data_IF_599228315335
#
_entry.id   IF_599228315335
#
_cell.length_a   1.000
_cell.length_b   1.000
_cell.length_c   1.000
_cell.angle_alpha   90.00
_cell.angle_beta   90.00
_cell.angle_gamma   90.00
#
_symmetry.space_group_name_H-M   'P 1'
#
loop_
_entity.id
_entity.type
_entity.pdbx_description
1 polymer ?
#
# COMPACT_ATOMS: atom_id res chain seq x y z
N UNK A 1 12.51 6.13 -3.28
CA UNK A 1 11.72 6.95 -3.20
C UNK A 1 10.26 6.20 -2.18
N UNK A 2 9.55 7.29 -2.11
CA UNK A 2 8.31 7.54 -1.40
C UNK A 2 8.88 7.89 0.30
N UNK A 3 7.73 6.69 1.05
CA UNK A 3 8.19 7.70 2.45
C UNK A 3 9.06 6.73 3.30
N UNK A 4 10.33 6.36 2.81
CA UNK A 4 11.28 5.53 3.57
C UNK A 4 12.13 5.98 4.87
N UNK A 5 12.66 5.98 5.71
CA UNK A 5 13.70 6.60 6.58
C UNK A 5 14.89 5.61 6.52
N UNK A 6 16.10 6.39 7.16
CA UNK A 6 17.27 5.63 6.87
C UNK A 6 17.66 4.59 7.61
N UNK A 7 16.84 4.47 8.74
CA UNK A 7 16.97 3.36 9.49
C UNK A 7 16.86 2.13 9.21
N UNK A 8 15.64 1.87 8.05
CA UNK A 8 15.33 0.86 7.42
C UNK A 8 16.10 0.72 6.45
N UNK A 9 16.99 1.78 5.78
CA UNK A 9 17.21 1.26 4.43
C UNK A 9 18.91 1.01 5.08
N UNK A 10 19.70 0.90 5.49
CA UNK A 10 21.02 1.17 6.23
C UNK A 10 21.28 -0.62 6.65
N UNK A 11 22.46 -1.08 5.97
CA UNK A 11 22.90 -2.67 6.23
C UNK A 11 21.88 -3.74 5.54
N UNK A 12 21.27 -3.58 4.69
CA UNK A 12 20.65 -4.67 4.13
C UNK A 12 20.36 -4.85 2.58
N UNK A 13 20.40 -5.51 2.09
CA UNK A 13 20.58 -6.58 0.93
C UNK A 13 19.43 -5.80 -0.33
N UNK A 14 19.85 -5.42 -1.58
CA UNK A 14 18.95 -5.24 -2.16
C UNK A 14 19.89 -5.85 -3.76
N UNK A 15 18.47 -5.35 -5.19
CA UNK A 15 19.27 -5.70 -6.45
C UNK A 15 18.97 -4.71 -6.80
N UNK A 16 19.93 -4.36 -7.48
CA UNK A 16 19.85 -3.15 -8.67
C UNK A 16 19.96 -3.79 -10.12
N UNK A 17 18.61 -3.32 -10.72
CA UNK A 17 18.74 -4.32 -11.11
C UNK A 17 18.73 -3.35 -13.12
N UNK A 18 19.93 -3.85 -14.07
CA UNK A 18 20.32 -3.17 -14.99
C UNK A 18 19.84 -3.61 -16.47
N UNK A 19 20.58 -3.27 -17.45
CA UNK A 19 19.82 -4.00 -18.77
C UNK A 19 21.05 -5.16 -19.02
N UNK A 20 21.54 -5.30 -18.73
CA UNK A 20 22.65 -6.57 -18.78
C UNK A 20 22.39 -7.62 -17.43
N UNK A 21 21.23 -7.56 -16.67
CA UNK A 21 20.32 -8.26 -15.51
C UNK A 21 20.79 -7.83 -14.10
N UNK A 22 20.42 -8.98 -13.36
CA UNK A 22 20.12 -7.79 -12.06
C UNK A 22 21.77 -8.02 -11.27
N UNK A 23 22.36 -7.30 -10.37
CA UNK A 23 23.23 -7.37 -9.87
C UNK A 23 22.72 -7.14 -8.01
N UNK A 24 23.84 -8.16 -7.10
CA UNK A 24 23.79 -7.96 -5.88
C UNK A 24 24.29 -6.35 -5.19
N UNK A 25 23.40 -5.75 -4.64
CA UNK A 25 24.24 -5.03 -4.13
C UNK A 25 23.86 -4.87 -2.13
N UNK A 26 24.69 -3.56 -1.54
CA UNK A 26 23.97 -3.63 -0.16
C UNK A 26 24.41 -1.92 0.25
N UNK A 27 23.25 -1.65 0.63
CA UNK A 27 23.30 -0.27 1.24
C UNK A 27 23.98 -0.23 2.37
N UNK A 28 25.22 1.01 2.71
CA UNK A 28 25.78 1.44 3.41
C UNK A 28 25.24 1.35 4.70
N UNK A 29 26.30 1.20 5.70
CA UNK A 29 26.34 1.68 7.26
C UNK A 29 27.44 1.90 7.73
N UNK A 30 27.83 2.86 8.45
CA UNK A 30 28.58 3.40 9.02
C UNK A 30 28.87 2.36 10.71
N UNK A 31 30.24 1.51 10.72
CA UNK A 31 30.25 0.86 11.97
C UNK A 31 30.81 1.83 13.07
N UNK A 32 30.41 1.13 14.70
CA UNK A 32 30.51 1.99 15.47
C UNK A 32 31.89 2.48 15.77
N UNK A 33 32.90 1.82 15.08
CA UNK A 33 34.44 1.56 15.37
C UNK A 33 34.66 3.53 14.90
N UNK A 34 33.91 3.49 13.72
CA UNK A 34 34.23 5.01 12.69
C UNK A 34 33.47 6.21 13.35
N UNK A 35 32.73 5.70 14.14
CA UNK A 35 31.27 6.89 13.98
C UNK A 35 32.60 7.74 15.64
N UNK A 36 33.61 7.26 15.76
CA UNK A 36 34.22 8.33 17.15
C UNK A 36 34.55 9.95 16.68
N UNK A 37 34.16 10.86 17.58
CA UNK A 37 33.88 12.20 16.87
C UNK A 37 32.78 12.79 16.79
N UNK A 38 32.94 13.60 16.02
CA UNK A 38 31.89 14.67 15.12
C UNK A 38 30.59 13.90 14.62
N UNK A 39 30.68 12.30 14.44
CA UNK A 39 30.06 11.60 13.59
C UNK A 39 28.59 11.29 14.46
N UNK A 40 28.70 11.02 16.15
CA UNK A 40 28.18 10.89 16.83
C UNK A 40 27.39 11.55 17.18
N UNK A 41 25.59 10.99 16.89
CA UNK A 41 24.65 11.16 16.86
C UNK A 41 24.01 12.17 15.62
N UNK A 42 24.57 12.39 14.82
CA UNK A 42 24.20 12.68 13.77
C UNK A 42 23.10 11.85 13.28
N UNK A 43 22.22 12.46 12.43
CA UNK A 43 20.57 11.96 11.97
C UNK A 43 20.89 11.75 10.33
N UNK A 44 21.26 10.32 10.05
CA UNK A 44 21.61 10.05 8.68
C UNK A 44 20.30 9.97 7.88
N UNK A 45 20.47 10.70 6.65
CA UNK A 45 19.18 10.96 5.68
C UNK A 45 19.58 9.55 4.70
N UNK A 46 18.08 9.29 3.74
CA UNK A 46 18.56 8.48 2.92
C UNK A 46 19.47 8.81 1.46
N UNK A 47 19.11 9.93 1.39
CA UNK A 47 20.41 10.53 0.99
C UNK A 47 22.06 10.31 1.14
N UNK A 48 22.12 10.21 2.12
CA UNK A 48 23.60 10.20 2.69
C UNK A 48 24.04 8.45 2.51
N UNK A 49 22.81 7.42 2.54
CA UNK A 49 23.34 6.23 1.91
C UNK A 49 23.35 5.60 0.42
N UNK A 50 25.09 5.31 0.85
CA UNK A 50 25.61 4.44 -0.57
C UNK A 50 24.85 3.31 -1.18
N UNK A 51 25.18 2.80 -2.14
CA UNK A 51 24.64 1.49 -2.75
C UNK A 51 26.00 0.73 -3.16
N UNK A 52 26.13 -0.17 -2.12
CA UNK A 52 27.69 -0.25 -2.56
C UNK A 52 27.72 -1.91 -3.69
N UNK A 53 28.12 -2.11 -4.87
CA UNK A 53 28.35 -3.51 -5.65
C UNK A 53 29.24 -4.33 -5.51
N UNK A 54 30.57 -3.54 -5.08
CA UNK A 54 32.00 -3.99 -5.02
C UNK A 54 33.30 -3.84 -6.41
N UNK A 55 31.77 -2.71 -7.18
CA UNK A 55 33.03 -2.20 -7.94
C UNK A 55 33.96 -1.39 -7.87
N UNK A 56 35.20 -1.77 -8.35
CA UNK A 56 36.42 -0.77 -8.44
C UNK A 56 36.51 0.60 -8.62
N UNK A 57 35.19 0.39 -10.35
CA UNK A 57 35.47 1.70 -10.98
C UNK A 57 34.62 1.73 -11.97
N UNK A 58 34.16 3.30 -11.93
CA UNK A 58 32.98 3.94 -12.75
C UNK A 58 32.57 2.74 -14.04
N UNK A 59 33.84 2.57 -14.52
CA UNK A 59 34.18 1.98 -15.95
C UNK A 59 33.60 0.73 -16.11
N UNK A 60 34.18 -0.02 -15.02
CA UNK A 60 33.92 -1.37 -14.68
C UNK A 60 32.04 -1.57 -14.08
N UNK A 61 32.13 -1.18 -13.36
CA UNK A 61 29.86 -0.65 -13.40
C UNK A 61 29.23 -0.58 -14.43
N UNK A 62 29.94 0.32 -15.25
CA UNK A 62 29.28 0.69 -16.35
C UNK A 62 29.67 -0.75 -17.70
N UNK A 63 30.88 -1.51 -17.56
CA UNK A 63 30.66 -2.20 -18.24
C UNK A 63 29.73 -3.51 -17.66
N UNK A 64 29.22 -3.77 -16.89
CA UNK A 64 27.66 -4.42 -16.43
C UNK A 64 26.77 -4.30 -16.47
N UNK A 65 26.73 -2.87 -17.32
CA UNK A 65 25.63 -2.20 -17.52
C UNK A 65 24.79 -1.34 -16.72
N UNK A 66 25.18 -0.67 -15.42
CA UNK A 66 24.86 0.08 -14.91
C UNK A 66 25.00 1.62 -15.26
N UNK A 67 23.60 2.19 -15.10
CA UNK A 67 22.78 3.42 -15.42
C UNK A 67 22.63 4.13 -14.54
N UNK A 68 22.89 6.17 -14.33
CA UNK A 68 21.74 6.39 -14.22
C UNK A 68 19.91 6.23 -13.90
N UNK A 69 19.47 6.17 -13.39
CA UNK A 69 17.96 5.70 -13.54
C UNK A 69 17.91 4.16 -13.52
N UNK A 70 19.14 3.16 -13.18
CA UNK A 70 18.61 2.15 -12.88
C UNK A 70 17.71 2.05 -11.27
N UNK A 71 17.15 0.84 -11.30
CA UNK A 71 16.12 0.41 -10.40
C UNK A 71 16.72 -0.11 -9.26
N UNK A 72 16.68 0.05 -7.73
CA UNK A 72 17.14 -0.76 -6.71
C UNK A 72 16.02 -1.42 -6.14
N UNK A 73 15.64 -2.06 -5.80
CA UNK A 73 14.92 -3.17 -4.98
C UNK A 73 15.46 -3.99 -3.80
N UNK A 74 14.34 -3.81 -2.80
CA UNK A 74 14.68 -4.64 -1.59
C UNK A 74 14.95 -6.08 -2.11
N UNK A 75 16.46 -6.78 -1.53
CA UNK A 75 16.03 -8.66 -1.78
C UNK A 75 15.54 -8.78 -0.63
N UNK A 76 14.40 -9.18 -0.76
CA UNK A 76 13.45 -10.18 0.30
C UNK A 76 12.65 -11.37 -0.12
N UNK A 77 12.87 -12.41 0.22
CA UNK A 77 12.11 -13.62 0.52
C UNK A 77 10.74 -14.08 1.08
N UNK A 78 10.09 -13.95 0.25
CA UNK A 78 8.35 -14.25 0.56
C UNK A 78 8.65 -15.69 1.62
N UNK A 79 8.57 -14.93 3.05
CA UNK A 79 8.19 -16.24 3.91
C UNK A 79 6.68 -15.90 5.12
N UNK A 80 6.32 -17.88 5.35
CA UNK A 80 5.37 -17.65 6.50
C UNK A 80 5.96 -17.93 7.83
N UNK A 81 4.96 -17.13 8.52
CA UNK A 81 4.87 -17.09 9.90
C UNK A 81 4.87 -18.97 10.30
N UNK A 82 5.93 -18.93 11.71
CA UNK A 82 5.53 -20.56 12.24
C UNK A 82 4.23 -20.74 12.52
N UNK A 83 3.00 -20.22 12.71
CA UNK A 83 1.81 -20.55 12.73
C UNK A 83 0.96 -20.42 11.68
N UNK A 84 1.55 -20.09 10.69
CA UNK A 84 1.09 -19.98 8.96
C UNK A 84 -0.28 -19.07 9.02
N UNK A 85 0.08 -17.90 9.60
CA UNK A 85 -1.21 -16.73 9.86
C UNK A 85 -1.01 -15.55 9.51
N UNK A 86 0.54 -15.39 8.92
CA UNK A 86 0.96 -14.52 8.76
C UNK A 86 1.91 -15.06 7.44
N UNK A 87 2.06 -13.68 6.55
CA UNK A 87 3.18 -13.56 5.08
C UNK A 87 3.79 -12.47 5.52
N UNK A 88 4.93 -12.25 5.45
CA UNK A 88 6.49 -11.52 5.95
C UNK A 88 7.07 -11.59 3.79
N UNK A 89 6.80 -10.63 3.71
CA UNK A 89 7.53 -9.85 2.14
C UNK A 89 7.74 -8.79 2.04
N UNK A 90 8.47 -8.53 1.22
CA UNK A 90 8.69 -6.72 0.65
C UNK A 90 6.90 -6.08 0.01
N UNK A 91 7.20 -4.92 -0.19
CA UNK A 91 6.18 -4.36 -0.95
C UNK A 91 4.56 -4.61 -0.74
N UNK A 92 4.19 -5.32 0.53
CA UNK A 92 2.78 -5.94 0.39
C UNK A 92 2.02 -4.39 0.62
N UNK A 93 2.47 -3.28 0.91
CA UNK A 93 2.00 -1.77 0.07
C UNK A 93 2.77 -1.48 -1.13
N UNK A 94 1.66 -1.99 -2.39
CA UNK A 94 0.60 -1.90 -2.15
C UNK A 94 0.88 -3.47 -3.20
N UNK A 95 1.10 -4.37 -2.90
CA UNK A 95 1.08 -5.70 -3.62
C UNK A 95 -0.49 -6.34 -3.44
N UNK A 96 -0.55 -6.29 -1.99
CA UNK A 96 -2.04 -6.78 -1.63
C UNK A 96 -2.85 -6.18 -2.53
N UNK A 97 -3.23 -4.47 -3.19
CA UNK A 97 -4.43 -4.38 -3.12
C UNK A 97 -4.48 -4.64 -4.82
N UNK A 98 -2.94 -4.64 -5.34
CA UNK A 98 -3.28 -4.90 -6.98
C UNK A 98 -3.44 -6.42 -7.22
N UNK A 99 -3.22 -7.29 -5.99
CA UNK A 99 -3.58 -8.59 -6.00
C UNK A 99 -5.12 -9.12 -5.88
N UNK A 100 -5.72 -8.25 -5.07
CA UNK A 100 -7.40 -8.30 -4.96
C UNK A 100 -8.02 -7.98 -5.54
N UNK A 101 -7.08 -6.38 -6.17
CA UNK A 101 -8.36 -6.29 -8.10
C UNK A 101 -8.27 -7.48 -8.86
N UNK A 102 -7.11 -8.51 -8.93
CA UNK A 102 -6.99 -9.40 -9.83
C UNK A 102 -8.03 -10.31 -9.85
N UNK A 103 -7.70 -10.90 -8.40
CA UNK A 103 -8.53 -11.53 -8.05
C UNK A 103 -10.22 -11.79 -7.98
N UNK A 104 -10.47 -10.39 -7.90
CA UNK A 104 -11.73 -10.03 -7.99
C UNK A 104 -12.37 -9.89 -9.35
N UNK A 105 -11.24 -9.77 -10.05
CA UNK A 105 -11.80 -9.20 -11.82
C UNK A 105 -12.11 -10.97 -12.13
N UNK A 106 -11.20 -11.69 -11.81
CA UNK A 106 -10.98 -13.31 -12.07
C UNK A 106 -12.67 -13.87 -11.48
N UNK A 107 -12.55 -13.42 -10.46
CA UNK A 107 -14.17 -14.18 -9.64
C UNK A 107 -15.35 -13.86 -10.35
N UNK A 108 -14.94 -12.39 -10.96
CA UNK A 108 -16.52 -11.64 -11.36
C UNK A 108 -16.52 -11.62 -12.62
N UNK A 109 -15.61 -12.06 -13.76
CA UNK A 109 -15.50 -12.17 -15.19
C UNK A 109 -16.80 -12.31 -15.45
N UNK A 110 -17.35 -13.45 -15.24
CA UNK A 110 -18.37 -14.01 -15.76
C UNK A 110 -20.06 -13.93 -15.25
N UNK A 111 -19.91 -12.82 -13.98
CA UNK A 111 -21.18 -12.32 -13.46
C UNK A 111 -21.79 -10.82 -14.29
N UNK A 112 -23.07 -11.09 -14.12
CA UNK A 112 -23.40 -10.14 -14.79
C UNK A 112 -24.15 -8.89 -13.49
N UNK A 113 -22.77 -7.64 -13.84
CA UNK A 113 -22.68 -6.96 -12.30
C UNK A 113 -23.79 -5.76 -12.76
N UNK A 114 -24.45 -5.28 -11.73
CA UNK A 114 -25.27 -3.90 -11.98
C UNK A 114 -25.06 -2.71 -11.80
N UNK A 115 -23.93 -2.38 -12.44
CA UNK A 115 -22.63 -1.36 -12.63
C UNK A 115 -21.73 -1.82 -13.92
N UNK A 116 -20.89 -0.78 -13.67
CA UNK A 116 -19.60 -1.00 -14.95
C UNK A 116 -18.09 -0.97 -13.93
N UNK A 117 -18.03 -1.98 -13.89
CA UNK A 117 -16.77 -2.36 -13.18
C UNK A 117 -15.14 -1.55 -13.63
N UNK A 118 -14.68 -0.81 -13.75
CA UNK A 118 -13.17 -0.33 -13.84
C UNK A 118 -12.06 -0.24 -12.75
N UNK A 119 -11.72 -1.59 -12.87
CA UNK A 119 -10.31 -1.86 -11.69
C UNK A 119 -9.43 -1.82 -13.25
N UNK A 120 -8.14 -1.49 -12.08
CA UNK A 120 -6.17 -1.28 -11.85
C UNK A 120 -5.64 -0.85 -10.95
N UNK A 121 -4.41 -0.37 -11.76
CA UNK A 121 -3.40 0.01 -10.61
C UNK A 121 -2.95 1.75 -11.07
N UNK A 122 -2.92 2.37 -10.76
CA UNK A 122 -2.24 3.46 -10.76
C UNK A 122 -0.67 3.01 -10.38
N UNK A 123 -0.13 4.26 -11.19
CA UNK A 123 1.28 4.22 -11.09
C UNK A 123 1.39 5.84 -10.14
N UNK A 124 3.01 6.01 -9.76
CA UNK A 124 3.33 6.55 -8.62
C UNK A 124 2.33 7.18 -7.41
N UNK A 125 1.82 6.08 -6.64
CA UNK A 125 0.94 6.80 -5.89
C UNK A 125 2.10 6.94 -4.71
N UNK A 126 3.23 6.30 -4.26
CA UNK A 126 3.95 6.96 -3.35
C UNK A 126 4.87 7.78 -3.15
N UNK A 127 4.69 8.82 -4.38
CA UNK A 127 5.30 9.62 -4.45
C UNK A 127 4.68 11.10 -4.79
N UNK A 128 3.01 10.87 -4.69
CA UNK A 128 2.11 11.85 -4.26
C UNK A 128 0.33 11.64 -5.21
N UNK A 129 0.37 10.83 -5.22
CA UNK A 129 -0.92 9.60 -5.84
C UNK A 129 -1.05 10.14 -7.36
N UNK A 130 0.07 10.60 -8.56
CA UNK A 130 -0.50 11.04 -9.30
C UNK A 130 -1.03 10.36 -10.77
N UNK A 131 -1.03 9.00 -10.69
CA UNK A 131 -1.88 8.23 -11.65
C UNK A 131 -3.30 8.43 -11.50
N UNK A 132 -3.69 8.44 -10.42
CA UNK A 132 -4.87 8.67 -9.77
C UNK A 132 -5.95 10.16 -10.60
N UNK A 133 -5.07 10.85 -10.63
CA UNK A 133 -5.23 11.83 -11.48
C UNK A 133 -5.87 11.85 -12.73
N UNK A 134 -5.15 10.60 -13.31
CA UNK A 134 -5.22 10.41 -14.77
C UNK A 134 -6.26 9.40 -15.12
N UNK A 135 -6.29 9.03 -14.47
CA UNK A 135 -7.30 7.67 -14.09
C UNK A 135 -8.76 8.10 -13.82
N UNK A 136 -8.71 8.70 -12.81
CA UNK A 136 -10.24 9.77 -12.76
C UNK A 136 -10.79 10.89 -13.41
N UNK A 137 -9.77 11.38 -14.32
CA UNK A 137 -10.26 12.00 -15.28
C UNK A 137 -10.27 11.87 -16.40
N UNK A 138 -9.82 10.88 -16.99
CA UNK A 138 -10.36 9.59 -17.88
C UNK A 138 -11.72 8.86 -17.65
N UNK A 139 -11.31 8.53 -16.88
CA UNK A 139 -13.08 7.55 -16.67
C UNK A 139 -14.37 7.85 -16.10
N UNK A 140 -13.91 9.27 -15.34
CA UNK A 140 -14.72 10.12 -14.90
C UNK A 140 -15.99 8.83 -13.88
N UNK A 141 -15.48 8.26 -12.91
CA UNK A 141 -16.30 7.29 -12.08
C UNK A 141 -17.35 8.02 -11.10
N UNK A 142 -18.12 7.55 -10.60
CA UNK A 142 -18.99 8.01 -10.12
C UNK A 142 -19.25 7.24 -8.84
N UNK A 143 -18.01 6.51 -8.68
CA UNK A 143 -17.84 5.93 -7.14
C UNK A 143 -15.80 5.96 -6.93
N UNK A 144 -15.30 6.08 -6.12
CA UNK A 144 -14.18 5.35 -6.16
C UNK A 144 -13.24 4.56 -5.05
N UNK A 145 -13.02 3.90 -4.78
CA UNK A 145 -12.65 2.98 -4.22
C UNK A 145 -10.96 2.61 -3.97
N UNK A 146 -9.86 3.06 -3.39
CA UNK A 146 -8.71 2.61 -3.08
C UNK A 146 -8.84 0.91 -2.35
N UNK A 147 -7.92 -0.09 -2.73
CA UNK A 147 -7.75 -0.78 -2.12
C UNK A 147 -6.58 -1.03 -1.70
N UNK A 148 -5.62 -0.33 -0.31
CA UNK A 148 -4.44 -0.12 -0.10
C UNK A 148 -3.98 -0.53 1.64
N UNK A 149 -3.02 -0.88 1.48
CA UNK A 149 -1.88 -1.28 3.05
C UNK A 149 -1.90 -0.17 3.42
N UNK A 150 -2.26 0.01 5.04
CA UNK A 150 -1.81 1.12 6.62
C UNK A 150 -1.11 0.57 7.40
N UNK A 151 -0.30 0.80 8.34
CA UNK A 151 0.52 1.18 9.13
C UNK A 151 -0.47 0.41 10.54
N UNK A 152 0.03 -0.80 10.85
CA UNK A 152 -0.42 -1.54 12.12
C UNK A 152 0.58 -0.97 12.96
N UNK A 153 -0.23 -0.70 14.34
CA UNK A 153 0.51 -0.23 15.27
C UNK A 153 -0.22 -1.09 16.41
N UNK A 154 0.10 -2.55 16.46
CA UNK A 154 -0.59 -3.53 17.36
C UNK A 154 0.72 -4.04 18.52
N UNK A 155 2.05 -3.61 17.73
CA UNK A 155 3.00 -4.42 19.15
C UNK A 155 3.37 -3.70 20.50
N UNK A 156 3.09 -2.37 19.90
CA UNK A 156 3.87 -1.29 21.19
C UNK A 156 2.81 -0.51 21.79
N UNK A 157 1.50 -0.78 21.20
CA UNK A 157 0.68 0.08 22.30
C UNK A 157 -0.58 -0.77 22.56
N UNK A 158 -1.50 0.30 23.29
CA UNK A 158 -2.68 -0.18 24.15
C UNK A 158 -3.57 -0.54 23.12
N UNK A 159 -4.86 -1.15 23.88
CA UNK A 159 -5.99 -1.38 23.12
C UNK A 159 -6.83 -0.50 22.07
N UNK A 160 -6.08 0.75 22.49
CA UNK A 160 -6.70 1.85 21.49
C UNK A 160 -6.19 2.75 20.71
N UNK A 161 -5.17 1.67 20.20
CA UNK A 161 -4.58 2.31 19.02
C UNK A 161 -5.64 1.46 17.58
N UNK A 162 -5.26 1.99 16.21
CA UNK A 162 -6.29 1.72 14.73
C UNK A 162 -4.69 0.80 14.18
N UNK A 163 -5.49 -0.11 13.47
CA UNK A 163 -5.15 -1.50 12.66
C UNK A 163 -3.90 -2.58 13.82
N UNK A 164 -4.90 -3.42 14.28
CA UNK A 164 -4.80 -4.86 14.60
C UNK A 164 -4.83 -5.67 13.48
N UNK A 165 -3.33 -6.74 12.96
CA UNK A 165 -3.61 -7.81 12.40
C UNK A 165 -4.68 -8.74 12.61
N UNK A 166 -5.16 -9.04 12.08
CA UNK A 166 -6.31 -10.62 12.51
C UNK A 166 -7.61 -9.96 12.71
N UNK A 167 -8.14 -8.86 12.54
CA UNK A 167 -9.04 -7.99 13.15
C UNK A 167 -10.52 -7.38 11.96
N UNK A 168 -9.69 -8.47 10.69
CA UNK A 168 -10.58 -8.07 9.59
C UNK A 168 -9.55 -6.50 8.86
N UNK A 169 -10.64 -5.67 7.82
CA UNK A 169 -10.53 -5.08 6.78
C UNK A 169 -10.37 -4.05 7.23
N UNK A 170 -9.65 -2.97 7.07
CA UNK A 170 -9.47 -1.54 7.43
C UNK A 170 -10.75 -0.72 6.74
N UNK A 171 -11.77 -0.21 7.41
CA UNK A 171 -13.38 0.50 7.24
C UNK A 171 -12.25 1.77 7.35
N UNK A 172 -11.58 2.50 6.64
CA UNK A 172 -10.98 4.21 6.70
C UNK A 172 -12.23 4.81 7.10
N UNK A 173 -12.04 5.77 8.30
CA UNK A 173 -12.97 7.15 8.60
C UNK A 173 -12.22 8.50 7.91
N UNK A 174 -10.91 8.42 8.29
CA UNK A 174 -10.33 9.42 7.75
C UNK A 174 -8.84 9.06 7.58
N UNK A 175 -8.05 10.40 6.97
CA UNK A 175 -6.86 10.53 6.60
C UNK A 175 -6.58 11.86 6.06
N UNK A 176 -5.38 12.14 5.82
CA UNK A 176 -4.69 13.83 5.92
C UNK A 176 -5.80 14.26 4.71
N UNK A 177 -6.27 13.12 3.39
CA UNK A 177 -6.71 13.80 2.30
C UNK A 177 -8.33 13.68 2.36
N UNK A 178 -8.77 12.69 3.15
CA UNK A 178 -9.79 12.66 2.59
C UNK A 178 -10.71 12.40 4.13
N UNK A 179 -11.80 13.21 4.37
CA UNK A 179 -13.08 12.45 4.82
C UNK A 179 -13.89 11.21 4.48
N UNK A 180 -14.24 10.43 5.16
CA UNK A 180 -15.00 9.19 4.22
C UNK A 180 -16.83 9.47 4.09
N UNK A 181 -17.12 10.15 3.01
CA UNK A 181 -18.83 10.61 3.29
C UNK A 181 -19.29 9.46 3.86
N UNK A 182 -20.60 10.30 4.45
CA UNK A 182 -21.33 9.20 5.18
C UNK A 182 -22.13 8.34 4.71
N UNK A 183 -22.67 8.34 3.61
CA UNK A 183 -23.09 7.77 2.81
C UNK A 183 -22.59 6.39 2.38
N UNK A 184 -21.24 6.71 2.06
CA UNK A 184 -20.17 5.57 1.55
C UNK A 184 -19.45 4.98 3.08
N UNK A 185 -19.98 5.20 4.14
CA UNK A 185 -19.48 4.78 5.29
C UNK A 185 -20.25 3.65 5.75
N UNK A 186 -21.53 4.07 5.83
CA UNK A 186 -23.05 3.78 5.78
C UNK A 186 -22.95 2.30 4.78
N UNK A 187 -22.75 2.59 3.55
CA UNK A 187 -22.76 1.34 2.46
C UNK A 187 -21.87 0.38 3.04
N UNK A 188 -20.40 0.44 2.89
CA UNK A 188 -19.11 -0.21 3.59
C UNK A 188 -19.79 -1.02 5.06
N UNK A 189 -19.68 -0.61 5.75
CA UNK A 189 -20.73 -0.65 7.31
C UNK A 189 -21.92 -1.86 6.82
N UNK A 190 -22.90 -1.59 6.26
CA UNK A 190 -24.30 -2.57 6.22
C UNK A 190 -23.39 -3.67 5.33
N UNK A 191 -22.44 -3.52 3.86
CA UNK A 191 -22.18 -4.78 3.49
C UNK A 191 -21.29 -5.38 4.17
N UNK A 192 -20.50 -5.22 4.94
CA UNK A 192 -19.19 -5.87 6.24
C UNK A 192 -20.76 -6.57 6.82
N UNK A 193 -21.24 -5.97 7.73
CA UNK A 193 -22.80 -6.97 8.48
C UNK A 193 -23.45 -7.68 7.97
N UNK A 194 -23.82 -7.49 6.71
CA UNK A 194 -25.05 -7.91 6.04
C UNK A 194 -24.35 -9.66 5.52
N UNK A 195 -22.91 -9.36 5.35
CA UNK A 195 -22.20 -10.50 5.08
C UNK A 195 -21.17 -11.25 6.02
N UNK A 196 -21.31 -10.77 7.36
CA UNK A 196 -20.71 -11.51 8.55
C UNK A 196 -18.70 -11.35 7.99
N UNK A 197 -18.37 -9.69 7.75
CA UNK A 197 -16.99 -10.25 7.04
C UNK A 197 -16.50 -8.86 8.08
N UNK A 198 -15.36 -9.30 8.89
CA UNK A 198 -14.68 -8.75 10.08
C UNK A 198 -14.09 -7.57 9.81
N UNK A 199 -14.38 -6.63 10.34
CA UNK A 199 -13.87 -5.37 10.11
C UNK A 199 -12.98 -4.25 11.45
N UNK A 200 -12.57 -3.11 11.35
CA UNK A 200 -11.95 -2.45 12.24
C UNK A 200 -12.22 -1.14 11.75
N UNK A 201 -12.74 -0.31 12.56
CA UNK A 201 -12.45 1.24 12.32
C UNK A 201 -10.99 1.75 11.82
N UNK A 202 -10.65 2.66 11.18
CA UNK A 202 -9.27 3.17 10.90
C UNK A 202 -9.43 4.68 10.55
N UNK A 203 -8.10 5.38 11.43
CA UNK A 203 -8.22 6.54 11.05
C UNK A 203 -6.36 6.64 10.71
N UNK A 204 -6.31 7.12 9.87
CA UNK A 204 -4.76 7.35 8.89
C UNK A 204 -4.24 8.30 9.02
N UNK A 205 -3.09 8.43 9.87
CA UNK A 205 -1.82 9.24 9.07
C UNK A 205 -1.71 9.63 7.89
N UNK A 206 -1.59 8.37 7.12
CA UNK A 206 -1.19 8.78 5.80
C UNK A 206 -2.27 9.03 5.12
N UNK A 207 -2.21 9.18 3.30
CA UNK A 207 -3.75 9.71 2.56
C UNK A 207 -3.24 8.19 1.23
N UNK A 208 -4.38 8.09 0.89
CA UNK A 208 -4.25 7.29 -0.47
C UNK A 208 -4.71 7.51 -1.64
N UNK A 209 -4.69 6.80 -2.89
CA UNK A 209 -5.06 7.54 -4.23
C UNK A 209 -6.90 7.87 -3.99
N UNK A 210 -7.54 7.56 -2.84
CA UNK A 210 -9.18 8.07 -2.56
C UNK A 210 -9.13 9.15 -2.61
N UNK A 211 -8.03 9.51 -1.19
CA UNK A 211 -7.98 10.85 -0.91
C UNK A 211 -7.70 12.17 -2.39
N UNK A 212 -6.58 10.85 -2.81
CA UNK A 212 -6.83 12.39 -4.44
C UNK A 212 -7.99 12.30 -5.21
N UNK A 213 -8.63 11.12 -5.68
CA UNK A 213 -9.91 10.81 -6.83
C UNK A 213 -11.10 12.28 -5.71
N UNK A 214 -11.01 12.10 -4.57
CA UNK A 214 -12.16 12.60 -3.77
C UNK A 214 -12.06 14.04 -3.98
N UNK A 215 -11.27 14.47 -4.43
CA UNK A 215 -11.47 16.06 -4.99
C UNK A 215 -11.30 16.09 -6.07
N UNK A 216 -11.13 15.38 -7.55
CA UNK A 216 -11.30 15.26 -8.54
C UNK A 216 -12.33 15.70 -9.17
N UNK A 217 -12.49 16.25 -10.18
CA UNK A 217 -13.97 16.89 -11.48
C UNK A 217 -14.90 17.52 -10.56
N UNK A 218 -15.82 17.57 -10.23
CA UNK A 218 -16.99 17.71 -9.29
C UNK A 218 -17.49 17.63 -8.22
N UNK A 219 -16.04 16.56 -7.43
CA UNK A 219 -15.95 15.65 -6.39
C UNK A 219 -16.23 14.40 -6.81
N UNK A 220 -15.90 13.14 -6.50
CA UNK A 220 -15.61 11.82 -6.37
C UNK A 220 -15.73 11.32 -4.93
N UNK A 221 -17.46 10.62 -4.44
CA UNK A 221 -17.45 9.94 -3.58
C UNK A 221 -16.65 8.91 -3.52
N UNK A 222 -15.41 8.76 -2.21
CA UNK A 222 -14.24 7.80 -2.57
C UNK A 222 -14.10 7.33 -1.01
N UNK A 223 -13.86 5.70 -1.04
CA UNK A 223 -13.53 4.93 0.16
C UNK A 223 -12.82 4.42 0.20
N UNK A 224 -11.67 3.94 0.75
CA UNK A 224 -10.87 2.96 1.06
C UNK A 224 -11.24 1.36 2.17
N UNK A 225 -11.01 0.66 1.36
CA UNK A 225 -11.08 -1.11 1.70
C UNK A 225 -9.51 -1.55 2.00
N UNK A 226 -8.83 -1.31 3.45
CA UNK A 226 -7.88 -1.15 3.56
C UNK A 226 -7.49 -2.73 4.47
N UNK A 227 -6.63 -2.80 4.33
CA UNK A 227 -5.59 -4.05 5.32
C UNK A 227 -4.55 -3.75 5.78
N UNK A 228 -4.45 -3.90 7.57
CA UNK A 228 -3.47 -3.51 8.39
C UNK A 228 -1.82 -4.39 7.68
N UNK A 229 -0.91 -3.66 7.73
CA UNK A 229 0.51 -4.43 7.55
C UNK A 229 1.65 -3.43 8.71
N UNK A 230 2.16 -4.44 9.73
CA UNK A 230 3.17 -3.87 10.08
C UNK A 230 4.42 -4.16 9.47
N UNK A 231 4.86 -2.98 9.59
CA UNK A 231 6.62 -2.61 9.12
C UNK A 231 6.59 -1.74 7.68
N UNK A 232 5.00 -1.53 7.05
CA UNK A 232 5.19 -0.65 5.79
C UNK A 232 6.03 0.21 5.62
N UNK A 233 6.43 0.54 4.66
CA UNK A 233 7.68 1.28 3.89
C UNK A 233 8.90 1.12 4.73
N UNK A 234 9.23 -0.49 4.99
CA UNK A 234 10.46 -0.57 5.16
C UNK A 234 11.00 -1.98 4.46
N UNK A 235 12.40 -2.64 4.55
CA UNK A 235 12.22 -3.43 3.29
C UNK A 235 11.76 -4.59 3.84
N UNK A 236 10.67 -5.29 5.04
CA UNK A 236 10.03 -6.23 5.09
C UNK A 236 8.69 -5.81 5.62
N UNK A 237 7.39 -6.34 5.24
CA UNK A 237 6.53 -5.93 5.54
C UNK A 237 5.62 -7.29 5.75
N UNK A 238 4.82 -7.17 7.18
CA UNK A 238 3.79 -8.47 7.89
C UNK A 238 2.54 -7.99 7.64
N UNK A 239 1.73 -8.63 7.03
CA UNK A 239 0.30 -8.89 7.12
C UNK A 239 0.03 -10.20 7.92
N UNK A 240 -1.48 -10.59 8.09
CA UNK A 240 -2.44 -11.12 8.47
C UNK A 240 -3.00 -12.03 7.28
N UNK A 241 -3.42 -13.39 6.88
CA UNK A 241 -4.11 -13.33 5.88
C UNK A 241 -5.71 -13.48 5.75
N UNK A 242 -6.44 -13.40 7.44
CA UNK A 242 -7.44 -13.58 7.19
C UNK A 242 -8.23 -11.95 6.62
N UNK A 243 -7.18 -11.08 7.40
CA UNK A 243 -7.36 -9.58 7.01
C UNK A 243 -7.56 -9.27 5.54
N UNK A 244 -6.66 -10.51 4.87
CA UNK A 244 -6.34 -10.32 3.07
C UNK A 244 -7.53 -10.59 2.86
N UNK A 245 -8.24 -11.82 3.41
CA UNK A 245 -9.47 -12.38 2.94
C UNK A 245 -10.99 -11.31 3.14
N UNK A 246 -10.61 -10.71 4.19
CA UNK A 246 -11.66 -10.04 4.54
C UNK A 246 -12.01 -9.14 3.61
N UNK A 247 -10.62 -8.09 3.35
CA UNK A 247 -10.59 -6.99 2.31
C UNK A 247 -11.06 -7.53 0.80
N UNK A 248 -10.64 -9.06 0.51
CA UNK A 248 -10.81 -9.09 -0.49
C UNK A 248 -12.46 -9.64 -0.79
N UNK A 249 -13.37 -10.05 -0.07
CA UNK A 249 -14.90 -10.48 0.96
C UNK A 249 -15.36 -9.38 0.19
N UNK A 250 -15.25 -8.14 0.80
CA UNK A 250 -15.71 -6.74 0.97
C UNK A 250 -15.36 -6.27 -0.21
N UNK A 251 -14.58 -6.12 -1.44
CA UNK A 251 -14.48 -5.74 -2.90
C UNK A 251 -15.13 -6.31 -3.49
N UNK A 252 -15.41 -7.24 -3.06
CA UNK A 252 -16.12 -8.38 -3.82
C UNK A 252 -17.55 -7.81 -3.76
N UNK A 253 -18.50 -8.37 -2.28
CA UNK A 253 -19.37 -7.68 -2.41
C UNK A 253 -19.96 -6.49 -2.22
N UNK A 254 -19.15 -5.59 -2.44
CA UNK A 254 -19.54 -3.85 -2.32
C UNK A 254 -19.72 -4.03 -4.19
N UNK A 255 -18.76 -4.44 -4.93
CA UNK A 255 -19.13 -5.13 -6.38
C UNK A 255 -20.41 -5.27 -6.74
N UNK A 256 -20.35 -6.19 -6.17
CA UNK A 256 -22.05 -6.99 -6.33
C UNK A 256 -23.48 -6.07 -6.30
N UNK A 257 -23.12 -4.88 -5.12
CA UNK A 257 -24.05 -4.59 -3.96
C UNK A 257 -24.48 -3.00 -4.44
N UNK A 258 -23.46 -2.79 -5.80
CA UNK A 258 -23.50 -1.59 -6.31
C UNK A 258 -24.91 -0.82 -7.76
N UNK A 259 -25.74 -0.81 -7.40
CA UNK A 259 -26.49 -1.09 -8.17
C UNK A 259 -26.96 0.93 -8.13
N UNK A 260 -27.56 1.19 -9.23
CA UNK A 260 -28.11 2.83 -9.17
C UNK A 260 -29.15 3.40 -8.31
N UNK A 261 -30.02 2.18 -7.54
CA UNK A 261 -30.97 2.50 -6.30
C UNK A 261 -29.44 2.67 -5.11
N UNK A 262 -28.56 1.63 -4.93
CA UNK A 262 -27.28 1.80 -3.55
C UNK A 262 -26.98 3.56 -3.86
N UNK A 263 -26.48 3.46 -5.36
CA UNK A 263 -25.55 4.61 -5.29
C UNK A 263 -26.14 5.83 -5.03
N UNK A 264 -27.84 5.82 -5.20
CA UNK A 264 -28.83 6.87 -4.72
C UNK A 264 -28.79 7.09 -3.22
N UNK A 265 -29.11 6.42 -2.72
CA UNK A 265 -29.24 6.21 -1.28
C UNK A 265 -27.43 6.74 -0.84
N UNK A 266 -26.73 6.25 -0.93
CA UNK A 266 -25.13 6.67 -1.09
C UNK A 266 -25.24 8.19 -1.00
N UNK A 267 -25.60 9.01 -1.58
CA UNK A 267 -25.51 10.48 -2.31
C UNK A 267 -26.73 11.13 -1.57
N UNK A 268 -27.72 10.67 -1.27
CA UNK A 268 -28.74 11.24 -0.39
C UNK A 268 -28.06 11.47 0.90
N UNK A 269 -27.31 11.09 1.41
CA UNK A 269 -27.08 10.27 2.55
C UNK A 269 -26.02 11.96 2.78
N UNK A 270 -25.09 12.28 2.02
CA UNK A 270 -24.29 13.49 2.01
C UNK A 270 -24.65 14.18 2.13
#
# INVERSE_FOLDING_TARGET
LGGWNAYVVSAQRYTLQTSKGDIPVISSSVPPHLLRGEGEGKKVKVTDILFDAGFDTKEEAMAFGVRPGDTIVPQVETIWTANKKKIISKAWDNRYGNTVVLETLEALKNEKLPNTLIAGSNVQEEVGLRGTKGAVHKFKPDLFFAVDCSAADDLTTTKDTFGHLGEGFLLRIQDPGMITLKGMREFLLDTAETHDIPYQYFVSKGGTDAGAAHVMNDGVPSAVIGVCARYIHTHQTMFHIDDYAAAKEMVAQVIKALDKSTYETIMAMN
#
